data_IF_248802699290
#
_entry.id   IF_248802699290
#
_cell.length_a   1.000
_cell.length_b   1.000
_cell.length_c   1.000
_cell.angle_alpha   90.00
_cell.angle_beta   90.00
_cell.angle_gamma   90.00
#
_symmetry.space_group_name_H-M   'P 1'
#
loop_
_entity.id
_entity.type
_entity.pdbx_description
1 polymer ?
#
# COMPACT_ATOMS: atom_id res chain seq x y z
N UNK A 1 -4.00 23.61 29.15
CA UNK A 1 -5.07 23.01 27.61
C UNK A 1 -4.80 24.20 26.56
N UNK A 2 -4.37 23.79 25.55
CA UNK A 2 -3.78 24.02 24.46
C UNK A 2 -5.03 24.45 23.37
N UNK A 3 -5.64 26.04 23.03
CA UNK A 3 -7.16 25.99 23.06
C UNK A 3 -6.78 27.08 21.79
N UNK A 4 -5.84 26.98 20.43
CA UNK A 4 -6.05 27.16 19.06
C UNK A 4 -4.87 26.86 18.45
N UNK A 5 -5.22 26.23 17.55
CA UNK A 5 -4.29 25.87 15.90
C UNK A 5 -4.74 26.55 14.77
N UNK A 6 -3.98 27.40 14.38
CA UNK A 6 -3.57 28.40 13.50
C UNK A 6 -2.94 27.73 12.37
N UNK A 7 -3.62 27.62 10.84
CA UNK A 7 -3.20 27.29 10.07
C UNK A 7 -2.21 28.17 9.17
N UNK A 8 -0.75 27.89 9.09
CA UNK A 8 0.32 28.89 8.14
C UNK A 8 0.27 28.85 7.40
N UNK A 9 0.23 27.71 7.01
CA UNK A 9 0.62 27.53 4.99
C UNK A 9 0.23 26.41 4.76
N UNK A 10 0.70 25.80 3.30
CA UNK A 10 0.51 24.21 2.68
C UNK A 10 2.22 24.21 2.35
N UNK A 11 3.08 23.38 3.14
CA UNK A 11 4.36 22.56 2.47
C UNK A 11 4.02 21.76 1.25
N UNK A 12 3.68 20.70 1.64
CA UNK A 12 3.23 19.80 0.23
C UNK A 12 1.80 19.11 0.01
N UNK A 13 1.73 18.64 -0.52
CA UNK A 13 0.24 17.82 -0.83
C UNK A 13 0.34 16.61 -0.84
N UNK A 14 0.36 15.54 0.34
CA UNK A 14 1.03 14.31 0.32
C UNK A 14 -0.50 13.87 -0.39
N UNK A 15 0.09 12.80 -1.47
CA UNK A 15 -0.85 11.58 -1.42
C UNK A 15 -0.53 10.26 -0.90
N UNK A 16 -1.53 9.48 -0.30
CA UNK A 16 -1.33 8.20 -0.16
C UNK A 16 -1.78 6.95 -0.88
N UNK A 17 -1.07 6.06 -1.30
CA UNK A 17 -1.35 4.97 -2.68
C UNK A 17 -1.58 3.32 -2.01
N UNK A 18 -1.61 2.68 -2.61
CA UNK A 18 -1.33 1.22 -2.44
C UNK A 18 -0.38 1.12 -3.79
N UNK A 19 0.91 0.53 -3.77
CA UNK A 19 1.73 0.20 -5.38
C UNK A 19 1.85 -1.46 -4.82
N UNK A 20 2.54 -1.53 -6.51
CA UNK A 20 3.46 -2.99 -6.63
C UNK A 20 4.46 -2.99 -7.65
N UNK A 21 5.87 -3.80 -6.98
CA UNK A 21 6.97 -3.35 -7.97
C UNK A 21 6.68 -3.27 -9.44
N UNK A 22 7.35 -3.02 -10.29
CA UNK A 22 7.03 -2.31 -11.37
C UNK A 22 7.09 -3.66 -12.50
N UNK A 23 7.59 -4.77 -12.60
CA UNK A 23 7.76 -5.70 -13.15
C UNK A 23 6.50 -7.07 -12.69
N UNK A 24 5.26 -6.47 -11.85
CA UNK A 24 3.82 -6.86 -11.65
C UNK A 24 3.42 -6.71 -13.22
N UNK A 25 2.60 -7.05 -14.10
CA UNK A 25 2.44 -7.12 -15.52
C UNK A 25 0.95 -6.22 -15.02
N UNK A 26 1.03 -4.46 -15.65
CA UNK A 26 -0.34 -3.79 -15.66
C UNK A 26 -1.44 -4.65 -16.28
N UNK A 27 -1.28 -5.23 -17.22
CA UNK A 27 -2.90 -5.76 -17.66
C UNK A 27 -3.20 -6.72 -17.30
N UNK A 28 -2.77 -7.76 -15.52
CA UNK A 28 -3.31 -8.23 -14.57
C UNK A 28 -3.38 -7.77 -13.57
N UNK A 29 -2.70 -6.67 -13.10
CA UNK A 29 -3.04 -5.74 -11.76
C UNK A 29 -2.57 -4.29 -11.93
N UNK A 30 -3.35 -3.58 -12.43
CA UNK A 30 -3.37 -2.40 -12.66
C UNK A 30 -4.49 -1.44 -11.56
N UNK A 31 -5.61 -2.21 -10.59
CA UNK A 31 -6.61 -1.47 -9.57
C UNK A 31 -6.16 -2.23 -8.29
N UNK A 32 -6.77 -1.77 -7.07
CA UNK A 32 -6.98 -2.84 -5.75
C UNK A 32 -8.15 -3.76 -6.61
N UNK A 33 -8.80 -3.53 -7.03
CA UNK A 33 -9.89 -4.81 -7.60
C UNK A 33 -9.45 -5.66 -8.42
N UNK A 34 -8.33 -5.39 -9.38
CA UNK A 34 -7.88 -6.67 -9.57
C UNK A 34 -6.74 -7.94 -8.81
N UNK A 35 -6.74 -7.10 -7.61
CA UNK A 35 -5.99 -8.41 -6.42
C UNK A 35 -7.55 -9.20 -6.09
N UNK A 36 -8.43 -9.21 -6.53
CA UNK A 36 -9.21 -10.44 -6.46
C UNK A 36 -9.65 -11.38 -7.29
N UNK A 37 -8.88 -11.29 -8.69
CA UNK A 37 -8.97 -11.81 -9.49
C UNK A 37 -8.24 -13.49 -9.11
N UNK A 38 -8.75 -14.55 -9.33
CA UNK A 38 -8.47 -16.02 -8.72
C UNK A 38 -6.51 -15.80 -8.93
N UNK A 39 -6.36 -15.80 -10.27
CA UNK A 39 -5.08 -15.94 -10.86
C UNK A 39 -3.98 -14.79 -10.37
N UNK A 40 -4.67 -13.36 -9.71
CA UNK A 40 -3.51 -12.42 -9.33
C UNK A 40 -3.62 -12.86 -8.05
N UNK A 41 -4.61 -13.60 -6.79
CA UNK A 41 -4.65 -14.17 -6.08
C UNK A 41 -3.66 -14.75 -5.30
N UNK A 42 -3.92 -15.90 -6.72
CA UNK A 42 -2.79 -16.92 -6.38
C UNK A 42 -1.46 -17.00 -6.21
N UNK A 43 -1.22 -16.11 -7.01
CA UNK A 43 0.25 -14.87 -7.10
C UNK A 43 1.27 -14.04 -6.13
N UNK A 44 -0.16 -13.18 -5.66
CA UNK A 44 -0.01 -12.19 -4.67
C UNK A 44 0.43 -12.71 -3.39
N UNK A 45 1.44 -12.05 -2.46
CA UNK A 45 1.66 -12.36 -1.39
C UNK A 45 0.65 -11.86 -0.68
N UNK A 46 -0.09 -12.61 0.51
CA UNK A 46 -1.07 -12.95 1.44
C UNK A 46 -1.17 -11.30 2.37
N UNK A 47 -0.19 -11.05 2.68
CA UNK A 47 0.39 -10.36 3.88
C UNK A 47 0.55 -8.79 3.09
N UNK A 48 -0.33 -7.77 3.51
CA UNK A 48 0.17 -6.32 3.55
C UNK A 48 0.23 -5.83 4.71
N UNK A 49 1.91 -5.85 4.79
CA UNK A 49 2.47 -5.14 5.58
C UNK A 49 2.23 -3.77 5.69
N UNK A 50 1.78 -2.98 6.56
CA UNK A 50 1.07 -1.68 6.51
C UNK A 50 2.41 -0.96 7.85
N UNK A 51 2.05 0.14 8.42
CA UNK A 51 3.24 0.93 9.18
C UNK A 51 2.10 1.40 10.76
N UNK A 52 2.55 2.13 11.52
CA UNK A 52 1.45 2.40 12.82
C UNK A 52 0.63 2.47 12.37
N UNK A 53 -0.14 1.87 13.67
CA UNK A 53 -2.17 2.08 13.63
C UNK A 53 -2.81 3.57 12.99
N UNK A 54 -1.98 4.56 13.68
CA UNK A 54 -2.40 6.16 13.74
C UNK A 54 -1.80 6.24 12.48
N UNK A 55 -1.10 5.92 11.97
CA UNK A 55 -0.92 6.38 9.80
C UNK A 55 -1.93 6.52 9.24
N UNK A 56 -2.19 7.35 8.64
CA UNK A 56 -3.30 7.57 7.38
C UNK A 56 -2.96 6.71 6.23
N UNK A 57 -2.24 6.53 6.12
CA UNK A 57 -1.83 5.47 4.97
C UNK A 57 -2.48 3.98 5.81
N UNK A 58 -2.31 3.73 7.11
CA UNK A 58 -2.43 2.53 7.71
C UNK A 58 -4.08 2.48 7.95
N UNK A 59 -4.77 3.44 8.39
CA UNK A 59 -6.38 3.83 8.59
C UNK A 59 -6.85 3.43 6.80
N UNK A 60 -6.32 3.92 5.93
CA UNK A 60 -7.09 3.69 4.61
C UNK A 60 -6.83 2.42 3.73
N UNK A 61 -5.63 1.66 4.49
CA UNK A 61 -5.40 0.50 4.07
C UNK A 61 -6.22 -0.37 4.84
N UNK A 62 -6.77 -0.56 6.11
CA UNK A 62 -8.34 -1.49 6.48
C UNK A 62 -9.25 -1.13 5.96
N UNK A 63 -9.93 0.49 5.26
CA UNK A 63 -10.53 0.53 4.88
C UNK A 63 -11.09 -0.28 2.80
N UNK A 64 -9.50 -0.17 2.15
CA UNK A 64 -10.00 -0.69 1.60
C UNK A 64 -9.73 -2.41 1.90
N UNK A 65 -9.25 -2.71 2.40
CA UNK A 65 -9.30 -4.64 2.91
C UNK A 65 -10.84 -4.68 2.61
N UNK A 66 -11.66 -4.14 3.82
CA UNK A 66 -12.73 -4.01 3.81
C UNK A 66 -13.59 -3.97 2.77
N UNK A 67 -13.42 -2.37 2.12
CA UNK A 67 -14.30 -2.34 1.01
C UNK A 67 -14.10 -3.07 -0.62
N UNK A 68 -12.84 -3.41 -0.84
CA UNK A 68 -12.79 -4.21 -2.02
C UNK A 68 -12.83 -5.83 -1.05
N UNK A 69 -13.18 -6.00 0.09
CA UNK A 69 -13.71 -7.36 0.41
C UNK A 69 -12.26 -8.64 0.06
N UNK A 70 -11.19 -8.25 0.84
CA UNK A 70 -9.81 -8.80 0.01
C UNK A 70 -9.50 -9.93 0.90
N UNK A 71 -10.52 -9.81 1.96
CA UNK A 71 -9.83 -11.15 3.35
C UNK A 71 -10.82 -12.63 2.24
N UNK A 72 -11.69 -11.77 1.32
CA UNK A 72 -11.79 -13.37 0.73
C UNK A 72 -11.46 -13.79 -0.32
N UNK A 73 -10.44 -13.01 -1.02
CA UNK A 73 -9.61 -13.09 -1.48
C UNK A 73 -8.34 -14.06 -0.41
N UNK A 74 -8.15 -13.80 0.97
CA UNK A 74 -7.09 -14.45 1.24
C UNK A 74 -6.20 -13.22 1.84
N UNK A 75 -6.24 -12.28 1.39
CA UNK A 75 -5.39 -10.87 2.44
C UNK A 75 -5.51 -11.10 3.48
N UNK A 76 -5.00 -10.27 4.32
CA UNK A 76 -4.95 -9.69 5.86
C UNK A 76 -3.68 -8.39 5.39
N UNK A 77 -4.08 -7.54 6.20
CA UNK A 77 -3.64 -6.17 6.77
C UNK A 77 -2.81 -6.48 8.06
N UNK A 78 -1.87 -6.46 8.35
CA UNK A 78 -0.61 -5.60 9.64
C UNK A 78 -0.52 -4.54 9.98
N UNK A 79 -0.90 -4.56 10.66
CA UNK A 79 0.27 -2.86 11.37
C UNK A 79 1.32 -3.30 11.39
N UNK A 80 2.43 -2.53 11.72
CA UNK A 80 3.79 -2.45 12.17
C UNK A 80 5.11 -1.28 12.08
N UNK A 81 5.81 -1.44 11.90
CA UNK A 81 6.95 -0.22 11.64
C UNK A 81 6.95 0.29 10.51
N UNK A 82 7.68 1.37 10.48
CA UNK A 82 8.33 1.76 8.93
C UNK A 82 9.13 0.64 8.32
N UNK A 83 10.00 0.33 9.29
CA UNK A 83 10.95 -0.82 8.90
C UNK A 83 10.73 -2.21 8.66
N UNK A 84 9.14 -2.52 9.63
CA UNK A 84 8.62 -3.87 8.69
C UNK A 84 7.84 -4.06 7.42
N UNK A 85 7.59 -2.55 6.97
CA UNK A 85 6.93 -2.14 5.52
C UNK A 85 8.03 -2.21 4.56
N UNK A 86 8.78 -1.64 4.99
CA UNK A 86 9.82 -1.32 3.87
C UNK A 86 10.67 -2.95 4.10
N UNK A 87 11.12 -3.56 5.06
CA UNK A 87 11.44 -4.82 4.61
C UNK A 87 11.02 -5.91 3.96
N UNK A 88 9.85 -5.90 4.38
CA UNK A 88 8.73 -6.69 3.80
C UNK A 88 8.63 -6.36 1.98
N UNK A 89 8.78 -5.18 1.83
CA UNK A 89 8.92 -4.94 0.62
C UNK A 89 9.79 -5.57 -0.24
N UNK A 90 11.12 -4.91 0.04
CA UNK A 90 12.72 -5.21 -0.49
C UNK A 90 12.85 -7.17 -0.04
N UNK A 91 12.26 -7.48 0.58
CA UNK A 91 12.39 -8.68 0.79
C UNK A 91 11.55 -9.64 0.10
N UNK A 92 10.28 -9.20 -0.64
CA UNK A 92 9.45 -9.84 -1.71
C UNK A 92 10.12 -9.48 -3.25
N UNK A 93 10.83 -8.28 -3.19
CA UNK A 93 11.30 -7.80 -4.66
C UNK A 93 12.81 -9.10 -4.97
N UNK A 94 13.24 -9.00 -3.63
CA UNK A 94 14.68 -9.95 -3.87
C UNK A 94 14.17 -11.09 -4.11
N UNK A 95 12.92 -11.94 -4.00
CA UNK A 95 12.59 -13.02 -4.11
C UNK A 95 11.88 -12.86 -5.50
N UNK A 96 11.44 -12.02 -6.68
CA UNK A 96 10.78 -11.99 -7.63
C UNK A 96 9.19 -12.79 -6.73
N UNK A 97 9.07 -11.67 -5.78
CA UNK A 97 7.20 -11.79 -5.35
C UNK A 97 6.65 -10.63 -5.88
N UNK A 98 5.35 -11.14 -6.25
CA UNK A 98 4.33 -10.07 -6.06
C UNK A 98 4.07 -9.82 -4.85
N UNK A 99 3.78 -8.27 -4.71
CA UNK A 99 3.21 -8.00 -2.81
C UNK A 99 2.90 -6.66 -3.34
N UNK A 100 1.66 -6.45 -2.89
CA UNK A 100 1.14 -5.00 -2.12
C UNK A 100 1.80 -4.27 -1.25
N UNK A 101 2.33 -2.66 -1.68
CA UNK A 101 2.96 -2.05 -0.79
C UNK A 101 2.05 -0.69 -0.17
N UNK A 102 1.58 -0.54 1.07
CA UNK A 102 0.57 1.07 1.58
C UNK A 102 1.81 1.78 1.27
N UNK A 103 1.92 2.94 0.48
CA UNK A 103 2.81 4.14 0.48
C UNK A 103 1.85 5.64 0.41
N UNK A 104 3.29 6.37 0.08
CA UNK A 104 2.91 7.62 -0.22
C UNK A 104 3.81 8.01 -0.35
N UNK A 105 3.04 9.97 -1.23
CA UNK A 105 4.45 10.79 -1.78
C UNK A 105 4.91 12.30 -0.55
N UNK A 106 5.77 12.52 -0.86
CA UNK A 106 7.35 11.91 -0.71
C UNK A 106 7.57 10.82 0.56
N UNK A 107 8.86 10.08 -0.37
CA UNK A 107 8.99 8.66 0.49
C UNK A 107 10.00 7.86 -0.52
N UNK A 108 11.08 7.49 0.65
CA UNK A 108 12.63 7.58 0.06
C UNK A 108 12.59 6.04 -0.87
N UNK A 109 11.91 5.34 -0.75
CA UNK A 109 11.61 4.01 -1.28
C UNK A 109 11.61 4.23 -3.10
N UNK A 110 10.88 5.44 -3.49
CA UNK A 110 11.00 5.67 -4.79
C UNK A 110 12.06 6.05 -5.21
N UNK A 111 13.70 6.49 -4.61
CA UNK A 111 14.77 6.75 -4.86
C UNK A 111 15.76 5.65 -5.52
N UNK A 112 15.45 4.21 -4.99
CA UNK A 112 15.53 2.98 -4.89
C UNK A 112 14.76 2.08 -5.48
N UNK A 113 13.24 2.29 -5.72
CA UNK A 113 12.76 1.23 -6.18
C UNK A 113 11.45 1.62 -7.37
N UNK A 114 11.87 1.51 -8.50
CA UNK A 114 10.21 1.91 -9.70
C UNK A 114 8.78 0.59 -8.68
N UNK A 115 8.37 1.41 -8.06
CA UNK A 115 6.77 1.10 -7.44
C UNK A 115 5.84 1.56 -8.64
N UNK A 116 5.38 0.86 -8.88
CA UNK A 116 3.83 0.92 -9.88
C UNK A 116 2.65 0.94 -8.72
N UNK A 117 2.11 2.55 -8.70
CA UNK A 117 0.54 2.97 -8.12
C UNK A 117 -0.50 1.76 -9.02
N UNK A 118 -1.12 1.39 -7.97
CA UNK A 118 -2.81 0.76 -7.95
C UNK A 118 -3.76 1.79 -7.96
N UNK A 119 -4.52 1.85 -8.94
CA UNK A 119 -5.80 2.74 -9.44
C UNK A 119 -6.74 2.30 -7.80
N UNK A 120 -7.07 3.35 -7.14
CA UNK A 120 -8.12 3.11 -6.36
C UNK A 120 -9.35 3.59 -6.57
N UNK A 121 -10.18 2.59 -7.66
CA UNK A 121 -11.90 3.41 -8.15
C UNK A 121 -12.49 3.80 -6.95
N UNK A 122 -12.46 3.16 -5.53
CA UNK A 122 -13.21 3.52 -3.77
C UNK A 122 -13.19 4.38 -3.73
N UNK A 123 -11.35 4.58 -3.53
CA UNK A 123 -10.74 6.30 -2.68
C UNK A 123 -9.82 6.38 -2.22
#
# INVERSE_FOLDING_TARGET
MASRFEKVAVLYRPYAYWGVPDDVPQALVSSIEDLRKPEVAARMHKRIQGIGAGAGISRFSRTAMTQYGLAEAGYHFENGTLDDCVAAYEHAVQHGRWVVLPLWKPQFLHEQYAIRPLQDPLG
#
